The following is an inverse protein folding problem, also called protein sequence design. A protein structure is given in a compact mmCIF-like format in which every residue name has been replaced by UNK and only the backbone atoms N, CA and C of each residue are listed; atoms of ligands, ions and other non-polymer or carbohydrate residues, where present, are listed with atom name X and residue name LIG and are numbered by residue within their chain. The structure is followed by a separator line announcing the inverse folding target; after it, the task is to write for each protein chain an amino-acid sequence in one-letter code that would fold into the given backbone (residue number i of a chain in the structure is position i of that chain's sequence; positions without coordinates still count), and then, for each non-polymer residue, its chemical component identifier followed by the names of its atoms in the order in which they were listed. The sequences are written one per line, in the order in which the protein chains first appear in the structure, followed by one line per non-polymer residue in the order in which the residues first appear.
data_IF_642913800902
#
_entry.id   IF_642913800902
#
_cell.length_a   1.000
_cell.length_b   1.000
_cell.length_c   1.000
_cell.angle_alpha   90.00
_cell.angle_beta   90.00
_cell.angle_gamma   90.00
#
_symmetry.space_group_name_H-M   'P 1'
#
loop_
_entity.id
_entity.type
_entity.pdbx_description
1 polymer ?
#
# COMPACT_ATOMS: atom_id res chain seq x y z
N UNK A 1 6.52 11.15 -8.27
CA UNK A 1 6.38 11.13 -9.47
C UNK A 1 6.37 10.19 -10.19
N UNK A 2 5.62 9.30 -10.19
CA UNK A 2 5.47 7.74 -10.65
C UNK A 2 5.35 8.17 -12.65
N UNK A 3 6.27 8.17 -13.26
CA UNK A 3 6.58 7.86 -14.85
C UNK A 3 4.98 7.62 -15.74
N UNK A 4 4.56 8.04 -16.18
CA UNK A 4 3.19 7.52 -17.18
C UNK A 4 3.64 6.13 -17.65
N UNK A 5 4.95 5.90 -18.03
CA UNK A 5 5.62 4.46 -18.32
C UNK A 5 5.14 3.67 -17.55
N UNK A 6 5.35 3.81 -15.89
CA UNK A 6 5.18 2.56 -14.91
C UNK A 6 3.78 2.10 -14.97
N UNK A 7 2.81 3.35 -15.00
CA UNK A 7 0.85 2.75 -15.22
C UNK A 7 0.64 2.20 -16.02
N UNK A 8 1.48 2.58 -17.24
CA UNK A 8 1.16 1.97 -18.40
C UNK A 8 1.24 0.25 -18.60
N UNK A 9 2.40 -0.40 -17.49
CA UNK A 9 2.72 -1.58 -17.71
C UNK A 9 2.11 -2.15 -16.22
N UNK A 10 1.90 -1.50 -15.33
CA UNK A 10 1.29 -2.18 -14.18
C UNK A 10 0.42 -2.69 -14.27
N UNK A 11 -0.45 -1.14 -14.46
CA UNK A 11 -2.29 -1.33 -14.15
C UNK A 11 -2.47 -2.55 -14.98
N UNK A 12 -2.48 -2.48 -16.87
CA UNK A 12 -3.24 -3.61 -16.96
C UNK A 12 -2.68 -5.33 -16.27
N UNK A 13 -1.59 -5.24 -15.79
CA UNK A 13 -1.08 -6.55 -15.31
C UNK A 13 -2.43 -6.59 -13.90
N UNK A 14 -2.02 -5.58 -13.26
CA UNK A 14 -3.02 -5.63 -12.03
C UNK A 14 -4.42 -5.96 -12.22
N UNK A 15 -5.07 -5.55 -12.92
CA UNK A 15 -6.16 -5.55 -14.12
C UNK A 15 -6.81 -7.37 -14.45
N UNK A 16 -5.29 -7.62 -14.97
CA UNK A 16 -5.36 -9.20 -15.42
C UNK A 16 -5.41 -10.25 -14.11
N UNK A 17 -4.66 -9.64 -13.08
CA UNK A 17 -4.51 -10.37 -12.22
C UNK A 17 -5.83 -10.58 -11.10
N UNK A 18 -6.96 -9.59 -10.94
CA UNK A 18 -8.01 -9.66 -10.67
C UNK A 18 -8.49 -10.65 -11.48
N UNK A 19 -8.89 -10.70 -12.89
CA UNK A 19 -9.62 -11.32 -13.50
C UNK A 19 -9.30 -12.99 -13.23
N UNK A 20 -7.92 -13.11 -13.33
CA UNK A 20 -6.95 -14.41 -12.97
C UNK A 20 -7.41 -15.20 -11.99
N UNK A 21 -7.25 -13.95 -10.69
CA UNK A 21 -8.00 -14.56 -9.45
C UNK A 21 -9.19 -15.02 -9.10
N UNK A 22 -10.43 -14.75 -10.06
CA UNK A 22 -11.93 -15.34 -10.00
C UNK A 22 -11.82 -16.61 -11.37
N UNK A 23 -10.90 -16.38 -12.53
CA UNK A 23 -10.80 -17.74 -13.01
C UNK A 23 -10.25 -18.67 -12.18
N UNK A 24 -9.14 -18.70 -12.01
CA UNK A 24 -8.46 -20.02 -11.37
C UNK A 24 -9.07 -21.03 -10.60
N UNK A 25 -9.99 -20.39 -9.57
CA UNK A 25 -10.80 -21.10 -8.57
C UNK A 25 -11.93 -22.15 -9.30
N UNK A 26 -12.25 -21.75 -10.51
CA UNK A 26 -13.80 -22.04 -11.35
C UNK A 26 -12.57 -23.20 -12.06
N UNK A 27 -11.65 -23.07 -12.40
CA UNK A 27 -11.06 -24.19 -13.26
C UNK A 27 -10.18 -25.41 -12.23
N UNK A 28 -10.96 -26.65 -12.39
CA UNK A 28 -10.33 -27.77 -11.88
C UNK A 28 -9.38 -28.01 -12.89
N UNK A 29 -8.30 -28.12 -12.63
CA UNK A 29 -7.04 -28.26 -13.70
C UNK A 29 -7.68 -29.97 -13.85
N UNK A 30 -8.37 -29.62 -15.25
CA UNK A 30 -8.86 -31.04 -16.31
C UNK A 30 -9.88 -30.70 -17.33
N UNK A 31 -10.75 -31.99 -17.83
CA UNK A 31 -11.45 -31.72 -18.63
C UNK A 31 -12.84 -30.99 -18.29
N UNK A 32 -12.69 -29.97 -18.32
CA UNK A 32 -14.30 -29.39 -18.48
C UNK A 32 -14.98 -29.45 -19.47
N UNK A 33 -16.09 -29.75 -19.89
CA UNK A 33 -16.81 -29.33 -21.25
C UNK A 33 -16.94 -27.99 -21.09
N UNK A 34 -16.88 -27.61 -22.53
CA UNK A 34 -17.58 -26.20 -22.79
C UNK A 34 -18.51 -25.37 -22.47
N UNK A 35 -19.80 -26.45 -22.50
CA UNK A 35 -21.29 -26.43 -21.75
C UNK A 35 -21.32 -26.26 -20.44
N UNK A 36 -20.77 -26.58 -19.83
CA UNK A 36 -20.21 -26.95 -18.51
C UNK A 36 -19.40 -25.29 -18.08
N UNK A 37 -18.54 -25.04 -18.58
CA UNK A 37 -18.03 -23.91 -18.45
C UNK A 37 -18.49 -22.54 -18.59
N UNK A 38 -19.47 -22.53 -19.61
CA UNK A 38 -20.30 -21.29 -19.79
C UNK A 38 -21.34 -21.41 -19.14
N UNK A 39 -21.93 -22.17 -18.27
CA UNK A 39 -22.50 -22.56 -16.84
C UNK A 39 -22.22 -21.65 -15.81
N UNK A 40 -20.93 -21.64 -15.90
CA UNK A 40 -20.16 -21.51 -14.67
C UNK A 40 -19.73 -19.84 -14.32
N UNK A 41 -19.30 -19.82 -16.01
CA UNK A 41 -18.81 -18.21 -16.16
C UNK A 41 -20.00 -17.73 -16.04
N UNK A 42 -21.29 -17.62 -16.48
CA UNK A 42 -22.49 -16.62 -17.31
C UNK A 42 -23.04 -15.58 -16.37
N UNK A 43 -23.63 -16.22 -14.44
CA UNK A 43 -23.15 -15.37 -14.11
C UNK A 43 -22.27 -13.97 -13.31
N UNK A 44 -21.05 -14.31 -12.87
CA UNK A 44 -20.08 -13.47 -13.02
C UNK A 44 -19.80 -13.47 -14.16
N UNK A 45 -20.16 -12.91 -15.43
CA UNK A 45 -19.80 -12.34 -16.69
C UNK A 45 -20.88 -11.22 -17.04
N UNK A 46 -22.53 -12.00 -16.20
CA UNK A 46 -23.87 -11.30 -16.11
C UNK A 46 -23.05 -9.84 -15.20
N UNK A 47 -22.95 -10.20 -13.90
CA UNK A 47 -21.95 -9.20 -12.69
C UNK A 47 -21.42 -8.62 -13.34
N UNK A 48 -20.16 -8.36 -13.85
CA UNK A 48 -19.41 -7.80 -14.43
C UNK A 48 -19.65 -6.74 -16.01
N UNK A 49 -20.58 -7.25 -16.58
CA UNK A 49 -21.29 -6.32 -17.63
C UNK A 49 -22.07 -5.43 -17.44
N UNK A 50 -22.97 -5.99 -15.57
CA UNK A 50 -23.77 -5.00 -15.40
C UNK A 50 -23.61 -4.01 -14.37
N UNK A 51 -21.66 -4.61 -13.69
CA UNK A 51 -21.01 -3.78 -13.02
C UNK A 51 -20.38 -2.19 -13.71
N UNK A 52 -19.94 -2.96 -15.03
CA UNK A 52 -19.66 -1.70 -15.93
C UNK A 52 -20.65 -0.88 -16.31
N UNK A 53 -21.75 -1.77 -17.01
CA UNK A 53 -22.81 -0.54 -17.45
C UNK A 53 -23.18 0.39 -16.22
N UNK A 54 -23.21 0.10 -14.83
CA UNK A 54 -23.76 0.98 -14.11
C UNK A 54 -22.68 1.61 -13.66
N UNK A 55 -21.06 1.67 -13.35
CA UNK A 55 -20.62 2.38 -13.33
C UNK A 55 -20.27 3.30 -14.50
N UNK A 56 -20.23 2.50 -15.72
CA UNK A 56 -20.05 4.01 -17.01
C UNK A 56 -21.81 5.07 -17.08
N UNK A 57 -22.36 4.71 -16.41
CA UNK A 57 -24.04 5.27 -16.25
C UNK A 57 -24.09 6.31 -15.06
N UNK A 58 -24.05 6.05 -14.13
CA UNK A 58 -23.65 6.63 -13.05
C UNK A 58 -22.96 7.31 -12.32
N UNK A 59 -21.46 6.96 -12.78
CA UNK A 59 -20.23 7.72 -12.56
C UNK A 59 -19.21 7.98 -13.41
N UNK A 60 -18.34 9.05 -13.00
CA UNK A 60 -17.14 9.59 -13.78
C UNK A 60 -15.67 8.61 -14.17
N UNK A 61 -16.56 7.24 -14.01
CA UNK A 61 -15.37 6.36 -14.04
C UNK A 61 -15.07 5.90 -15.45
N UNK A 62 -16.09 6.46 -16.88
CA UNK A 62 -15.93 6.49 -17.86
C UNK A 62 -15.12 6.96 -18.23
N UNK A 63 -14.15 8.07 -17.47
CA UNK A 63 -13.11 8.82 -18.05
C UNK A 63 -11.69 8.32 -17.78
N UNK A 64 -11.69 6.89 -17.13
CA UNK A 64 -10.84 5.92 -17.00
C UNK A 64 -11.68 4.29 -17.34
N UNK A 65 -11.10 4.38 -18.79
CA UNK A 65 -11.11 2.65 -18.56
C UNK A 65 -10.62 1.66 -18.35
N UNK A 66 -9.64 1.41 -17.60
CA UNK A 66 -8.53 0.57 -16.69
C UNK A 66 -9.34 0.26 -15.65
N UNK A 67 -10.17 1.50 -14.74
CA UNK A 67 -10.85 1.95 -13.62
C UNK A 67 -12.35 1.03 -13.51
N UNK A 68 -12.98 1.00 -14.90
CA UNK A 68 -13.88 0.15 -15.24
C UNK A 68 -13.64 -1.37 -15.48
N UNK A 69 -12.83 -1.52 -16.29
CA UNK A 69 -12.54 -3.10 -16.33
C UNK A 69 -12.35 -3.63 -15.11
N UNK A 70 -11.33 -2.69 -14.30
CA UNK A 70 -11.13 -3.40 -12.99
C UNK A 70 -12.18 -3.43 -12.00
N UNK A 71 -13.26 -2.88 -12.07
CA UNK A 71 -14.30 -2.91 -11.41
C UNK A 71 -14.90 -4.04 -11.74
N UNK A 72 -15.17 -4.07 -13.11
CA UNK A 72 -16.11 -4.78 -13.59
C UNK A 72 -15.51 -6.82 -13.19
N UNK A 73 -13.96 -6.90 -13.24
CA UNK A 73 -13.45 -8.12 -13.27
C UNK A 73 -13.36 -8.09 -11.69
N UNK A 74 -13.34 -7.31 -10.78
CA UNK A 74 -13.78 -7.16 -9.73
C UNK A 74 -15.39 -8.19 -8.70
N UNK A 75 -15.68 -7.26 -9.78
CA UNK A 75 -17.77 -7.93 -9.85
C UNK A 75 -17.46 -9.58 -10.30
N UNK A 76 -16.97 -9.42 -11.38
CA UNK A 76 -16.71 -11.15 -11.86
C UNK A 76 -16.38 -11.85 -10.52
N UNK A 77 -15.19 -11.36 -10.18
CA UNK A 77 -14.21 -12.55 -9.37
C UNK A 77 -15.22 -12.64 -8.14
N UNK A 78 -15.74 -11.34 -7.41
CA UNK A 78 -16.55 -11.64 -6.06
C UNK A 78 -17.81 -12.44 -6.58
N UNK A 79 -18.07 -12.57 -7.93
CA UNK A 79 -19.58 -13.19 -8.17
C UNK A 79 -19.09 -14.73 -8.11
N UNK A 80 -18.09 -15.12 -8.98
CA UNK A 80 -17.42 -16.30 -8.97
C UNK A 80 -17.15 -17.20 -7.48
N UNK A 81 -16.59 -16.36 -6.86
CA UNK A 81 -16.03 -16.83 -5.46
C UNK A 81 -17.18 -17.23 -4.59
N UNK A 82 -18.49 -16.41 -4.35
CA UNK A 82 -19.76 -16.26 -4.24
C UNK A 82 -20.46 -17.61 -4.25
N UNK A 83 -20.41 -17.81 -5.90
CA UNK A 83 -21.09 -18.64 -6.19
C UNK A 83 -20.66 -19.81 -5.84
N UNK A 84 -19.31 -20.37 -5.36
CA UNK A 84 -18.94 -21.52 -4.97
C UNK A 84 -19.05 -21.96 -3.98
N UNK A 85 -19.20 -20.82 -3.02
CA UNK A 85 -19.43 -21.04 -1.67
C UNK A 85 -21.25 -21.25 -1.39
N UNK A 86 -21.99 -20.79 -2.48
CA UNK A 86 -23.85 -21.28 -2.67
C UNK A 86 -23.71 -22.53 -3.20
N UNK A 87 -22.96 -22.96 -4.32
CA UNK A 87 -22.72 -24.37 -4.81
C UNK A 87 -22.77 -25.18 -3.77
N UNK A 88 -21.92 -25.15 -2.82
CA UNK A 88 -21.34 -26.34 -1.74
C UNK A 88 -22.28 -26.22 -0.20
N UNK A 89 -23.24 -25.56 -0.26
CA UNK A 89 -24.13 -25.06 0.62
C UNK A 89 -25.08 -26.03 0.15
N UNK A 90 -25.40 -25.38 -1.34
CA UNK A 90 -26.54 -25.75 -1.75
C UNK A 90 -26.79 -27.53 -2.10
N UNK A 91 -25.71 -27.68 -2.69
CA UNK A 91 -25.48 -29.35 -3.24
C UNK A 91 -25.63 -30.14 -1.58
N UNK A 92 -24.57 -29.57 -0.31
CA UNK A 92 -25.12 -30.52 0.98
C UNK A 92 -26.48 -30.44 1.45
N UNK A 93 -27.15 -28.75 1.47
CA UNK A 93 -28.61 -29.18 1.95
C UNK A 93 -29.34 -30.03 1.09
N UNK A 94 -29.13 -30.01 -0.14
CA UNK A 94 -30.07 -31.28 -0.90
C UNK A 94 -29.72 -32.18 -0.81
N UNK A 95 -28.71 -33.18 -0.60
CA UNK A 95 -28.15 -34.07 -0.13
C UNK A 95 -28.09 -35.02 1.33
N UNK A 96 -29.01 -33.67 2.67
CA UNK A 96 -29.10 -33.60 3.77
C UNK A 96 -30.09 -33.84 4.09
N UNK A 97 -30.84 -32.98 3.36
CA UNK A 97 -31.84 -31.91 3.97
C UNK A 97 -32.12 -30.82 4.79
N UNK A 98 -30.90 -30.96 5.27
CA UNK A 98 -30.41 -29.84 6.32
C UNK A 98 -30.90 -28.08 5.84
N UNK A 99 -31.18 -27.01 6.14
CA UNK A 99 -31.56 -26.02 5.74
C UNK A 99 -29.80 -25.42 5.74
N UNK A 100 -30.23 -24.35 4.88
CA UNK A 100 -28.79 -23.53 3.81
C UNK A 100 -28.18 -23.09 5.48
N UNK A 101 -28.50 -22.51 6.48
CA UNK A 101 -27.46 -22.05 7.40
C UNK A 101 -26.68 -23.01 7.87
N UNK A 102 -27.47 -24.62 8.20
CA UNK A 102 -26.55 -25.66 8.95
C UNK A 102 -25.81 -26.26 7.91
N UNK A 103 -26.24 -26.38 6.44
CA UNK A 103 -25.43 -26.78 5.24
C UNK A 103 -24.09 -25.78 5.18
N UNK A 104 -23.90 -24.75 5.11
CA UNK A 104 -22.70 -24.03 3.97
C UNK A 104 -21.98 -24.12 4.85
N UNK A 105 -21.85 -24.12 6.65
CA UNK A 105 -20.45 -23.71 7.54
C UNK A 105 -20.17 -25.19 7.54
N UNK A 106 -20.71 -26.25 7.31
CA UNK A 106 -20.42 -28.24 7.72
C UNK A 106 -19.95 -27.63 6.41
N UNK A 107 -19.96 -27.41 4.81
CA UNK A 107 -19.75 -27.64 3.73
C UNK A 107 -18.19 -26.80 3.50
N UNK A 108 -18.24 -25.83 4.41
CA UNK A 108 -17.11 -24.85 4.72
C UNK A 108 -15.92 -25.40 4.99
N UNK A 109 -16.26 -26.37 6.65
CA UNK A 109 -15.69 -26.76 7.10
C UNK A 109 -15.19 -28.05 6.47
N UNK A 110 -15.89 -28.54 5.91
CA UNK A 110 -14.95 -29.69 5.30
C UNK A 110 -14.25 -29.66 4.59
N UNK A 111 -13.82 -28.84 3.93
CA UNK A 111 -13.00 -28.64 2.25
C UNK A 111 -12.58 -26.71 2.80
N UNK A 112 -11.69 -26.65 4.05
CA UNK A 112 -11.52 -25.92 4.76
C UNK A 112 -10.22 -25.63 3.68
N UNK A 113 -9.04 -26.04 3.35
CA UNK A 113 -8.28 -25.57 2.22
C UNK A 113 -8.82 -24.72 1.07
N UNK A 114 -9.72 -25.32 0.49
CA UNK A 114 -10.72 -24.33 -0.71
C UNK A 114 -10.98 -23.50 -0.52
N UNK A 115 -11.88 -22.98 0.63
CA UNK A 115 -12.98 -21.53 0.73
C UNK A 115 -11.88 -21.15 1.56
N UNK A 116 -11.16 -20.96 2.37
CA UNK A 116 -9.52 -20.50 3.23
C UNK A 116 -9.17 -19.66 1.29
N UNK A 117 -8.67 -20.65 0.56
CA UNK A 117 -8.19 -20.34 -0.97
C UNK A 117 -9.25 -19.17 -1.20
N UNK A 118 -10.30 -19.50 -1.42
CA UNK A 118 -11.59 -18.33 -1.60
C UNK A 118 -11.60 -16.77 -1.35
N UNK A 119 -11.82 -17.23 0.15
CA UNK A 119 -11.34 -15.96 1.23
C UNK A 119 -10.26 -15.07 0.81
N UNK A 120 -9.15 -16.05 0.52
CA UNK A 120 -7.74 -15.30 0.60
C UNK A 120 -7.59 -14.55 -1.03
N UNK A 121 -8.39 -15.18 -1.76
CA UNK A 121 -8.22 -14.50 -3.21
C UNK A 121 -9.30 -13.04 -3.65
N UNK A 122 -10.39 -12.78 -2.57
CA UNK A 122 -11.41 -12.39 -2.22
C UNK A 122 -10.35 -11.11 -1.64
N UNK A 123 -9.60 -11.43 -0.56
CA UNK A 123 -8.79 -9.86 0.11
C UNK A 123 -7.66 -9.38 -0.65
N UNK A 124 -7.22 -10.49 -1.89
CA UNK A 124 -6.31 -10.04 -3.05
C UNK A 124 -7.01 -9.03 -4.13
N UNK A 125 -8.36 -9.22 -4.46
CA UNK A 125 -8.90 -8.27 -4.87
C UNK A 125 -9.64 -7.05 -4.40
N UNK A 126 -9.96 -7.17 -2.89
CA UNK A 126 -10.03 -5.88 -2.38
C UNK A 126 -8.94 -5.01 -2.36
N UNK A 127 -7.45 -5.83 -1.75
CA UNK A 127 -5.79 -4.79 -1.30
C UNK A 127 -6.15 -4.02 -3.35
N UNK A 128 -6.37 -4.91 -4.45
CA UNK A 128 -6.08 -4.20 -5.46
C UNK A 128 -6.85 -3.48 -5.94
N UNK A 129 -8.17 -3.49 -5.81
CA UNK A 129 -9.36 -2.53 -5.62
C UNK A 129 -8.60 -0.95 -4.57
N UNK A 130 -8.24 -1.27 -3.40
CA UNK A 130 -7.72 -0.72 -2.51
C UNK A 130 -6.20 0.41 -3.18
N UNK A 131 -5.33 -0.34 -3.69
CA UNK A 131 -4.72 0.24 -4.37
C UNK A 131 -4.90 1.58 -5.42
N UNK A 132 -6.29 0.83 -6.42
CA UNK A 132 -6.31 1.68 -7.62
C UNK A 132 -7.59 2.49 -7.46
N UNK A 133 -8.35 2.20 -6.38
CA UNK A 133 -8.76 3.64 -5.19
C UNK A 133 -8.09 4.80 -4.45
N UNK A 134 -7.04 4.40 -3.88
CA UNK A 134 -6.26 4.88 -3.44
C UNK A 134 -5.32 6.17 -4.09
N UNK A 135 -4.96 5.56 -5.35
CA UNK A 135 -4.49 6.44 -6.08
C UNK A 135 -5.51 6.75 -7.05
N UNK A 136 -6.43 6.58 -7.10
CA UNK A 136 -7.25 7.63 -8.09
C UNK A 136 -8.42 9.17 -7.02
N UNK A 137 -7.80 8.24 -5.99
CA UNK A 137 -8.10 9.43 -4.96
C UNK A 137 -7.58 10.25 -4.63
N UNK A 138 -6.32 9.92 -4.75
CA UNK A 138 -5.44 11.11 -4.40
C UNK A 138 -5.59 12.02 -4.66
N UNK A 139 -5.21 13.39 -3.59
CA UNK A 139 -5.00 14.65 -3.74
C UNK A 139 -3.61 15.07 -3.59
N UNK A 140 -3.14 15.65 -4.19
CA UNK A 140 -2.01 16.35 -4.11
C UNK A 140 -1.88 17.62 -4.66
N UNK A 141 -1.03 18.65 -3.22
CA UNK A 141 -1.09 19.88 -3.53
C UNK A 141 0.35 20.62 -3.23
N UNK A 142 0.84 21.40 -3.85
CA UNK A 142 2.03 22.19 -3.17
C UNK A 142 1.81 23.73 -2.96
N UNK A 143 2.25 23.72 -1.63
CA UNK A 143 1.89 24.93 -1.00
C UNK A 143 3.08 25.54 -0.81
N UNK A 144 3.06 26.78 -1.09
CA UNK A 144 3.85 27.93 -0.67
C UNK A 144 3.32 28.32 0.31
N UNK A 145 4.02 28.54 1.65
CA UNK A 145 3.48 28.64 2.98
C UNK A 145 4.91 29.70 3.48
N UNK A 146 4.89 31.05 4.52
CA UNK A 146 5.70 31.23 5.41
C UNK A 146 5.41 30.69 6.30
N UNK A 147 6.33 31.09 7.60
CA UNK A 147 6.31 30.65 8.79
C UNK A 147 5.26 31.21 9.36
N UNK A 148 4.64 30.43 10.25
CA UNK A 148 3.14 30.93 11.17
C UNK A 148 1.94 30.75 9.88
N UNK A 149 2.15 30.86 8.94
CA UNK A 149 1.04 30.59 7.82
C UNK A 149 0.10 29.03 7.66
N UNK A 150 -0.79 29.07 7.28
CA UNK A 150 -1.86 27.40 7.66
C UNK A 150 -2.28 27.39 6.76
N UNK A 151 -2.49 26.07 5.82
CA UNK A 151 -3.40 26.12 4.36
C UNK A 151 -3.86 24.92 4.98
N UNK A 152 -4.96 24.44 4.36
CA UNK A 152 -6.13 23.24 4.39
C UNK A 152 -6.10 22.20 3.23
N UNK A 153 -5.73 21.11 3.06
CA UNK A 153 -5.85 20.24 1.91
C UNK A 153 -6.76 18.54 2.60
N UNK A 154 -8.25 18.78 2.04
CA UNK A 154 -8.95 17.45 2.55
C UNK A 154 -9.50 18.26 3.77
N UNK A 155 -9.39 17.34 4.53
CA UNK A 155 -9.63 17.20 5.90
C UNK A 155 -8.65 17.86 7.13
N UNK A 156 -7.26 17.88 6.42
CA UNK A 156 -6.27 18.57 6.45
C UNK A 156 -5.81 20.15 6.86
N UNK A 157 -5.06 20.39 8.07
CA UNK A 157 -5.07 21.82 8.34
C UNK A 157 -3.09 22.12 8.20
N UNK A 158 -2.69 21.98 7.99
CA UNK A 158 -0.85 22.37 7.66
C UNK A 158 -0.34 23.58 8.18
N UNK A 159 0.46 23.49 9.39
CA UNK A 159 1.01 24.89 9.65
C UNK A 159 2.75 25.11 9.17
N UNK A 160 3.06 26.08 8.97
CA UNK A 160 4.21 25.93 8.50
C UNK A 160 5.29 25.94 9.72
N UNK A 161 5.87 25.78 10.84
CA UNK A 161 6.13 26.55 12.57
C UNK A 161 7.67 27.00 11.95
N UNK A 162 7.96 26.77 11.37
CA UNK A 162 9.84 27.14 10.91
C UNK A 162 10.67 26.13 10.32
N UNK A 163 11.64 26.23 10.03
CA UNK A 163 12.90 25.45 9.80
C UNK A 163 14.00 25.02 10.83
N UNK A 164 14.19 23.84 10.78
CA UNK A 164 16.33 23.62 11.28
C UNK A 164 16.60 23.01 10.36
N UNK A 165 18.40 23.88 10.62
CA UNK A 165 19.68 23.04 9.63
C UNK A 165 20.34 22.52 10.85
N UNK A 166 20.28 20.90 9.87
CA UNK A 166 21.62 20.01 10.70
C UNK A 166 22.87 20.02 9.30
N UNK A 167 23.65 20.87 9.17
CA UNK A 167 24.73 20.78 8.60
C UNK A 167 26.15 19.79 9.04
N UNK A 168 26.05 18.73 8.09
CA UNK A 168 26.96 17.65 8.67
C UNK A 168 28.37 17.51 7.12
N UNK A 169 29.49 17.19 7.66
CA UNK A 169 30.23 17.53 6.46
C UNK A 169 30.23 17.01 5.55
N UNK A 170 29.16 15.52 5.42
CA UNK A 170 28.69 15.10 4.20
C UNK A 170 27.92 15.77 3.30
N UNK A 171 26.83 16.58 3.87
CA UNK A 171 25.45 16.83 3.86
C UNK A 171 25.11 17.89 4.51
N UNK A 172 24.02 18.96 3.78
CA UNK A 172 23.42 20.06 4.57
C UNK A 172 21.67 19.60 4.23
N UNK A 173 21.07 19.22 5.66
CA UNK A 173 20.22 19.17 6.08
C UNK A 173 19.11 20.37 6.14
N UNK A 174 17.92 20.50 5.56
CA UNK A 174 16.94 21.31 6.19
C UNK A 174 15.87 21.07 6.40
N UNK A 175 15.29 20.60 7.79
CA UNK A 175 13.99 19.75 8.56
C UNK A 175 13.18 21.15 8.04
N UNK A 176 12.44 21.26 7.73
CA UNK A 176 10.90 22.01 7.71
C UNK A 176 9.88 21.34 9.29
N UNK A 177 9.69 22.10 10.03
CA UNK A 177 8.89 21.82 11.22
C UNK A 177 6.96 22.00 10.55
N UNK A 178 6.40 20.42 10.20
CA UNK A 178 4.46 21.02 10.41
C UNK A 178 3.92 20.28 11.18
N UNK A 179 3.00 20.90 11.84
CA UNK A 179 2.26 21.19 12.76
C UNK A 179 0.81 20.68 11.93
N UNK A 180 0.62 19.46 11.94
CA UNK A 180 -0.65 19.30 11.49
C UNK A 180 -2.03 18.60 12.15
N UNK A 181 -2.74 19.07 11.73
CA UNK A 181 -4.56 19.30 12.46
C UNK A 181 -5.45 17.98 11.48
N UNK A 182 -6.03 17.37 12.07
CA UNK A 182 -7.21 16.66 11.26
C UNK A 182 -8.35 16.83 11.81
N UNK A 183 -9.90 17.29 11.13
CA UNK A 183 -10.82 17.46 11.79
C UNK A 183 -11.06 18.30 13.03
N UNK A 184 -9.81 19.38 13.41
CA UNK A 184 -9.72 19.91 14.47
C UNK A 184 -8.76 19.17 15.64
N UNK A 185 -8.78 17.86 15.19
CA UNK A 185 -7.61 16.98 16.67
C UNK A 185 -6.11 17.03 15.80
N UNK A 186 -5.23 17.35 17.00
CA UNK A 186 -3.76 17.64 16.57
C UNK A 186 -3.29 16.20 16.06
N UNK A 187 -2.92 16.25 14.73
CA UNK A 187 -2.72 14.67 14.01
C UNK A 187 -1.23 14.59 13.83
N UNK A 188 -0.56 15.33 13.21
CA UNK A 188 1.05 15.07 14.27
C UNK A 188 1.94 16.50 13.97
N UNK A 189 3.17 16.32 14.99
CA UNK A 189 4.21 17.62 14.50
C UNK A 189 5.05 16.43 13.33
N UNK A 190 5.07 17.07 12.06
CA UNK A 190 6.09 16.23 10.98
C UNK A 190 7.32 17.31 10.65
N UNK A 191 8.87 16.66 10.90
CA UNK A 191 9.76 16.73 9.95
C UNK A 191 10.14 16.55 8.96
N UNK A 192 9.42 16.87 7.59
CA UNK A 192 9.98 16.67 6.13
C UNK A 192 11.40 17.62 6.17
N UNK A 193 12.47 16.90 5.50
CA UNK A 193 13.88 17.06 5.39
C UNK A 193 14.24 17.27 3.62
N UNK A 194 14.92 18.01 3.46
CA UNK A 194 15.48 18.13 2.32
C UNK A 194 17.04 18.24 2.35
N UNK A 195 17.61 17.42 1.87
CA UNK A 195 19.32 16.98 1.80
C UNK A 195 20.32 17.41 0.70
N UNK A 196 21.09 18.57 0.67
CA UNK A 196 22.02 18.75 -0.19
C UNK A 196 23.47 17.89 -0.04
N UNK A 197 23.72 17.10 -1.16
CA UNK A 197 25.28 16.52 -1.01
C UNK A 197 25.94 17.15 -1.90
N UNK A 198 27.72 17.38 -1.85
CA UNK A 198 28.65 18.23 -2.00
C UNK A 198 28.72 17.47 -3.56
N UNK A 199 28.56 18.36 -4.67
CA UNK A 199 29.05 17.96 -6.08
C UNK A 199 30.92 17.67 -5.70
N UNK A 200 31.14 17.00 -6.47
CA UNK A 200 33.14 16.98 -7.06
C UNK A 200 33.38 18.11 -7.94
N UNK A 201 32.45 18.51 -8.76
CA UNK A 201 32.84 19.66 -9.37
C UNK A 201 33.71 20.69 -9.23
N UNK A 202 35.27 21.28 -9.56
CA UNK A 202 35.74 22.21 -9.12
C UNK A 202 35.19 23.44 -9.27
N UNK A 203 33.98 23.60 -10.42
CA UNK A 203 33.72 24.96 -10.81
C UNK A 203 32.15 25.51 -9.69
N UNK A 204 31.98 24.95 -8.96
CA UNK A 204 31.15 25.01 -7.91
C UNK A 204 31.27 25.66 -6.83
N UNK A 205 32.51 25.54 -6.61
CA UNK A 205 33.43 26.56 -5.43
C UNK A 205 32.97 25.79 -4.22
N UNK A 206 33.88 26.47 -2.87
CA UNK A 206 33.85 25.52 -1.85
C UNK A 206 32.72 25.54 -0.65
N UNK A 207 31.47 26.58 -1.35
CA UNK A 207 29.86 26.41 -0.88
C UNK A 207 29.10 26.33 -1.77
N UNK A 208 29.12 26.43 -3.21
CA UNK A 208 27.90 26.27 -4.26
C UNK A 208 28.11 24.62 -4.67
N UNK A 209 29.15 23.97 -3.99
CA UNK A 209 29.24 22.62 -3.91
C UNK A 209 27.79 21.83 -3.41
N UNK A 210 27.49 22.17 -2.34
CA UNK A 210 26.83 21.36 -1.64
C UNK A 210 25.62 21.70 -2.27
N UNK A 211 24.97 22.77 -2.87
CA UNK A 211 23.75 23.37 -3.59
C UNK A 211 23.61 22.79 -4.77
N UNK A 212 25.03 22.99 -5.45
CA UNK A 212 24.94 22.60 -7.08
C UNK A 212 25.04 20.46 -7.33
N UNK A 213 24.68 20.33 -6.39
CA UNK A 213 25.31 18.60 -5.97
C UNK A 213 24.28 17.96 -6.30
N UNK A 214 23.64 16.85 -5.32
CA UNK A 214 23.06 15.96 -5.44
C UNK A 214 21.97 16.29 -4.52
N UNK A 215 20.24 16.43 -4.44
CA UNK A 215 19.37 16.84 -3.57
C UNK A 215 18.66 15.72 -3.06
N UNK A 216 18.31 14.97 -1.90
CA UNK A 216 17.41 14.11 -1.87
C UNK A 216 16.18 14.84 -0.47
N UNK A 217 15.20 13.92 -0.53
CA UNK A 217 13.98 14.35 0.12
C UNK A 217 13.43 13.23 1.32
N UNK A 218 13.23 13.57 2.61
CA UNK A 218 12.96 12.82 3.55
C UNK A 218 11.13 13.08 3.76
N UNK A 219 10.31 12.50 3.43
CA UNK A 219 9.02 13.10 3.51
C UNK A 219 8.36 12.90 5.50
N UNK A 220 7.77 13.35 5.18
CA UNK A 220 7.06 14.04 6.79
C UNK A 220 5.78 12.97 6.53
N UNK A 221 5.60 11.97 7.59
CA UNK A 221 5.22 11.18 7.96
C UNK A 221 4.52 11.30 8.93
N UNK A 222 3.27 10.12 9.84
CA UNK A 222 3.05 9.53 10.71
C UNK A 222 2.64 8.15 10.14
N UNK A 223 3.62 7.35 10.87
CA UNK A 223 3.95 5.91 10.85
C UNK A 223 2.35 5.10 11.42
N UNK A 224 1.69 4.72 10.34
CA UNK A 224 0.53 3.78 11.07
C UNK A 224 -0.39 3.19 9.75
N UNK A 225 -0.90 2.19 10.18
CA UNK A 225 -1.61 1.58 8.70
C UNK A 225 -2.92 2.40 8.56
N UNK A 226 -3.59 2.97 9.18
CA UNK A 226 -4.40 3.85 8.91
C UNK A 226 -4.05 5.59 8.64
N UNK A 227 -2.45 5.95 8.73
CA UNK A 227 -2.49 6.98 8.52
C UNK A 227 -2.27 7.51 6.54
N UNK A 228 -2.78 8.41 5.81
CA UNK A 228 -3.13 8.56 4.67
C UNK A 228 -2.49 10.13 4.51
N UNK A 229 -1.39 10.82 4.99
CA UNK A 229 -1.36 11.59 4.95
C UNK A 229 0.30 11.27 5.30
N UNK A 230 0.86 13.03 4.16
CA UNK A 230 2.78 12.74 3.90
C UNK A 230 2.89 14.51 3.11
N UNK A 231 4.18 14.84 3.71
CA UNK A 231 4.73 15.94 3.16
C UNK A 231 5.40 16.00 2.90
N UNK A 232 6.40 16.49 1.87
CA UNK A 232 7.41 16.70 1.28
C UNK A 232 8.14 18.16 1.30
N UNK A 233 9.37 18.61 1.48
CA UNK A 233 9.46 20.04 2.13
C UNK A 233 10.34 20.35 0.29
N UNK A 234 10.37 21.05 0.37
CA UNK A 234 11.31 21.84 -0.71
C UNK A 234 11.44 23.51 -0.36
N UNK A 235 12.85 23.56 -0.04
CA UNK A 235 13.11 25.35 0.55
C UNK A 235 12.99 26.06 -0.82
N UNK A 236 13.05 27.18 -0.65
CA UNK A 236 13.11 28.32 -1.88
C UNK A 236 14.80 28.85 -1.18
N UNK A 237 16.14 28.28 -2.09
CA UNK A 237 17.52 28.84 -1.98
C UNK A 237 17.82 30.01 -2.89
N UNK A 238 17.00 30.75 -3.20
CA UNK A 238 17.40 31.93 -4.22
C UNK A 238 17.87 32.95 -3.32
N UNK A 239 17.20 33.23 -1.92
CA UNK A 239 17.93 34.18 -0.93
C UNK A 239 19.51 33.28 -0.69
N UNK A 240 19.82 32.50 -1.02
CA UNK A 240 21.03 32.20 -0.69
C UNK A 240 22.09 32.61 -1.73
N UNK A 241 21.74 32.84 -3.19
CA UNK A 241 22.36 32.94 -3.78
C UNK A 241 23.56 33.56 -3.88
N UNK A 242 23.31 35.38 -3.13
CA UNK A 242 24.19 36.22 -3.43
C UNK A 242 25.20 35.46 -2.28
N UNK A 243 24.95 35.26 -1.29
CA UNK A 243 25.93 34.64 -0.21
C UNK A 243 26.67 33.49 -0.39
N UNK A 244 26.46 32.46 -1.17
CA UNK A 244 26.83 31.68 -1.76
C UNK A 244 28.13 31.84 -2.87
N UNK A 245 27.73 33.06 -3.64
CA UNK A 245 28.73 33.38 -4.42
C UNK A 245 29.58 34.08 -4.01
N UNK A 246 29.36 34.94 -2.50
CA UNK A 246 30.43 35.92 -2.00
C UNK A 246 31.11 34.39 -1.26
N UNK A 247 31.04 33.80 -0.62
CA UNK A 247 31.51 32.71 0.34
C UNK A 247 32.76 32.26 -1.09
N UNK A 248 31.87 31.65 -2.26
CA UNK A 248 32.84 31.18 -2.81
C UNK A 248 34.00 31.82 -3.40
N UNK A 249 33.71 33.09 -3.41
CA UNK A 249 35.34 34.04 -3.51
C UNK A 249 36.52 34.07 -2.37
N UNK A 250 35.62 34.35 -0.97
CA UNK A 250 36.32 34.64 0.35
C UNK A 250 36.70 33.46 0.95
N UNK A 251 36.42 32.71 0.67
CA UNK A 251 36.61 31.10 1.28
C UNK A 251 37.71 30.10 0.35
N UNK A 252 37.91 30.13 -0.82
CA UNK A 252 38.92 29.46 -1.94
C UNK A 252 39.70 29.23 -1.41
N UNK A 253 40.63 29.97 -0.54
CA UNK A 253 42.11 29.79 0.07
C UNK A 253 41.60 29.49 1.52
N UNK A 254 40.85 29.12 1.84
CA UNK A 254 40.72 28.71 3.22
C UNK A 254 40.62 27.30 3.79
N UNK A 255 41.00 26.73 4.48
CA UNK A 255 41.46 25.28 4.76
C UNK A 255 39.56 24.82 5.20
N UNK A 256 39.55 23.04 4.88
CA UNK A 256 38.27 22.57 4.50
C UNK A 256 37.35 22.76 5.53
N UNK A 257 38.32 23.47 6.83
CA UNK A 257 37.57 23.03 8.28
C UNK A 257 36.71 24.72 8.59
N UNK A 258 37.92 25.74 8.21
CA UNK A 258 37.47 26.95 7.91
C UNK A 258 36.27 27.43 7.07
N UNK A 259 36.24 26.44 5.96
CA UNK A 259 34.93 26.22 4.57
C UNK A 259 33.55 25.46 5.60
N UNK A 260 33.87 24.73 6.06
CA UNK A 260 32.46 23.83 6.79
C UNK A 260 31.85 24.77 8.19
N UNK A 261 32.68 25.67 8.32
CA UNK A 261 32.06 26.67 9.55
C UNK A 261 31.46 27.99 8.91
N UNK A 262 31.87 27.60 7.75
CA UNK A 262 31.07 29.03 7.30
C UNK A 262 29.87 28.54 6.37
N UNK A 263 29.89 27.07 5.82
CA UNK A 263 28.57 26.16 5.44
C UNK A 263 27.77 26.31 6.92
N UNK A 264 28.45 26.24 8.06
CA UNK A 264 27.83 25.63 9.20
C UNK A 264 26.72 27.05 9.55
N UNK A 265 27.35 28.05 9.71
CA UNK A 265 26.83 29.37 9.54
C UNK A 265 25.36 29.72 8.49
N UNK A 266 25.81 29.95 7.64
CA UNK A 266 24.72 29.81 6.78
C UNK A 266 23.74 29.06 6.53
N UNK A 267 23.93 28.11 7.06
CA UNK A 267 23.13 27.38 7.09
C UNK A 267 21.43 27.53 7.99
N UNK A 268 22.72 27.62 8.94
CA UNK A 268 21.90 28.56 10.15
C UNK A 268 21.36 29.55 10.38
N UNK A 269 21.97 30.34 9.61
CA UNK A 269 21.34 31.97 8.98
C UNK A 269 20.32 31.70 8.50
N UNK A 270 20.01 30.69 7.44
CA UNK A 270 18.99 30.33 6.55
C UNK A 270 17.99 29.96 7.31
N UNK A 271 17.93 29.12 8.30
CA UNK A 271 16.65 28.68 9.17
C UNK A 271 16.56 29.16 10.32
N UNK A 272 17.31 30.47 10.73
CA UNK A 272 16.82 31.62 11.49
C UNK A 272 15.71 32.50 10.70
N UNK A 273 15.75 32.57 9.62
CA UNK A 273 14.76 33.84 8.71
C UNK A 273 14.86 32.98 7.62
N UNK A 274 13.62 31.66 7.55
CA UNK A 274 13.19 31.07 6.26
C UNK A 274 12.54 31.80 5.23
N UNK A 275 12.80 31.50 3.81
CA UNK A 275 11.58 32.42 2.93
C UNK A 275 10.77 31.43 3.32
N UNK A 276 9.53 32.12 2.29
CA UNK A 276 8.69 31.12 2.03
C UNK A 276 9.03 29.65 1.59
N UNK A 277 7.96 28.33 2.10
CA UNK A 277 8.46 27.11 1.96
C UNK A 277 7.96 26.47 0.69
N UNK A 278 8.06 25.75 -0.14
CA UNK A 278 7.51 24.82 -1.10
C UNK A 278 6.57 23.55 -0.57
N UNK A 279 5.96 23.17 0.00
CA UNK A 279 5.44 21.83 0.85
C UNK A 279 4.21 20.82 -0.33
N UNK A 280 4.88 19.66 -1.00
CA UNK A 280 4.08 18.47 -1.30
C UNK A 280 3.04 18.19 -0.31
N UNK A 281 2.04 18.10 -0.07
CA UNK A 281 0.51 17.88 0.15
C UNK A 281 0.14 16.38 -0.54
N UNK A 282 0.37 15.58 0.30
CA UNK A 282 -0.98 14.19 0.05
C UNK A 282 -1.10 13.40 0.44
N UNK A 283 -2.68 13.41 0.11
CA UNK A 283 -3.35 12.83 1.04
C UNK A 283 -4.71 11.67 0.09
N UNK A 284 -4.50 10.41 0.77
CA UNK A 284 -4.80 8.97 0.16
C UNK A 284 -5.66 8.42 0.72
N UNK A 285 -7.15 9.10 0.94
CA UNK A 285 -8.23 8.39 1.93
C UNK A 285 -8.86 7.03 2.07
N UNK A 286 -7.99 6.20 1.23
CA UNK A 286 -8.35 4.57 0.78
C UNK A 286 -7.39 3.76 0.93
N UNK A 287 -6.36 4.20 1.52
CA UNK A 287 -5.19 3.71 1.90
C UNK A 287 -6.01 2.22 3.28
N UNK A 288 -6.73 1.99 3.77
CA UNK A 288 -7.20 1.35 4.96
C UNK A 288 -8.12 0.27 4.21
N UNK A 289 -8.18 0.35 2.60
CA UNK A 289 -8.90 -0.92 1.89
C UNK A 289 -7.43 -2.23 1.24
N UNK A 290 -6.22 -1.28 1.48
CA UNK A 290 -5.05 -2.19 1.77
C UNK A 290 -4.99 -2.71 2.65
N UNK A 291 -5.21 -2.27 3.77
CA UNK A 291 -5.27 -3.42 5.02
C UNK A 291 -6.16 -4.19 5.34
N UNK A 292 -7.47 -3.84 4.67
CA UNK A 292 -8.67 -4.68 4.68
C UNK A 292 -8.21 -5.86 3.97
N UNK A 293 -8.25 -5.40 2.80
CA UNK A 293 -8.14 -6.61 2.05
C UNK A 293 -6.57 -7.80 2.05
N UNK A 294 -5.50 -6.82 2.69
CA UNK A 294 -4.68 -8.04 3.67
C UNK A 294 -4.55 -8.84 4.40
N UNK A 295 -6.06 -8.19 5.40
CA UNK A 295 -6.24 -8.95 6.59
C UNK A 295 -7.23 -10.00 6.77
N UNK A 296 -7.98 -9.92 5.19
CA UNK A 296 -8.86 -10.77 4.59
C UNK A 296 -8.16 -11.90 4.15
N UNK A 297 -6.93 -11.47 3.32
CA UNK A 297 -6.24 -12.57 2.44
C UNK A 297 -5.52 -13.26 3.59
N UNK A 298 -4.82 -12.62 4.18
CA UNK A 298 -4.03 -13.57 5.73
C UNK A 298 -5.06 -14.38 6.49
N UNK A 299 -6.05 -14.31 6.92
CA UNK A 299 -7.25 -14.71 7.59
C UNK A 299 -7.66 -15.95 6.51
N UNK A 300 -8.17 -15.62 5.25
CA UNK A 300 -8.18 -16.94 4.37
C UNK A 300 -7.13 -17.92 4.32
N UNK A 301 -6.12 -17.42 4.20
CA UNK A 301 -4.70 -18.37 4.26
C UNK A 301 -4.54 -19.12 5.23
N UNK A 302 -4.81 -18.40 6.35
CA UNK A 302 -4.56 -18.99 7.92
C UNK A 302 -5.78 -20.07 8.20
N UNK A 303 -7.17 -19.88 7.31
CA UNK A 303 -8.11 -20.98 7.81
C UNK A 303 -7.74 -21.88 6.49
N UNK A 304 -7.17 -21.95 5.48
CA UNK A 304 -6.81 -22.66 4.65
C UNK A 304 -5.56 -23.79 5.19
N UNK A 305 -4.64 -23.20 6.18
CA UNK A 305 -3.82 -24.30 6.63
C UNK A 305 -4.23 -24.98 7.56
N UNK A 306 -5.04 -24.25 8.07
CA UNK A 306 -5.90 -24.82 9.69
C UNK A 306 -6.22 -26.49 9.08
N UNK A 307 -6.10 -27.15 10.23
CA UNK A 307 -6.19 -28.62 9.95
C UNK A 307 -7.50 -28.88 10.18
N UNK A 308 -7.87 -29.81 9.16
CA UNK A 308 -9.42 -30.41 9.26
C UNK A 308 -9.37 -31.15 10.19
N UNK A 309 -10.51 -31.45 10.59
CA UNK A 309 -11.27 -32.48 11.60
C UNK A 309 -10.85 -34.05 11.26
N UNK A 310 -10.92 -33.88 9.81
CA UNK A 310 -10.06 -35.54 9.38
C UNK A 310 -8.90 -35.73 9.49
N UNK A 311 -8.05 -34.71 9.06
CA UNK A 311 -6.78 -34.60 9.41
C UNK A 311 -6.21 -35.13 10.86
N UNK A 312 -6.93 -34.51 11.84
CA UNK A 312 -6.49 -34.25 13.17
C UNK A 312 -7.31 -35.72 13.75
N UNK A 313 -8.17 -36.39 12.70
CA UNK A 313 -8.66 -38.18 13.49
C UNK A 313 -7.62 -39.14 12.51
N UNK A 314 -7.18 -38.76 11.63
CA UNK A 314 -6.13 -39.27 11.27
C UNK A 314 -5.07 -39.46 11.98
N UNK A 315 -4.48 -38.86 12.52
CA UNK A 315 -2.97 -37.90 13.45
C UNK A 315 -3.47 -39.04 14.29
N UNK A 316 -4.93 -38.52 15.08
CA UNK A 316 -5.27 -39.44 16.28
C UNK A 316 -5.03 -41.27 16.31
N UNK A 317 -5.55 -41.49 15.29
CA UNK A 317 -5.88 -42.96 14.66
C UNK A 317 -3.97 -43.50 15.02
N UNK A 318 -3.10 -42.81 13.97
CA UNK A 318 -2.00 -43.25 13.88
C UNK A 318 -1.22 -43.16 14.63
N UNK A 319 -1.43 -42.58 15.90
CA UNK A 319 -0.86 -42.61 17.12
C UNK A 319 -1.32 -43.27 17.92
N UNK A 320 -2.21 -43.77 18.29
CA UNK A 320 -2.96 -44.38 18.79
C UNK A 320 -2.65 -46.08 18.50
N UNK A 321 -2.10 -46.24 17.01
CA UNK A 321 -1.91 -47.36 16.37
C UNK A 321 -0.63 -47.20 16.74
N UNK A 322 0.34 -46.31 16.92
CA UNK A 322 1.86 -46.45 17.17
C UNK A 322 1.98 -47.07 18.52
N UNK A 323 1.21 -46.25 19.33
CA UNK A 323 1.17 -46.53 20.80
C UNK A 323 0.81 -48.40 21.13
N UNK A 324 -0.17 -48.77 20.62
CA UNK A 324 -0.63 -50.14 20.64
C UNK A 324 0.63 -51.11 20.44
N UNK A 325 1.33 -51.13 19.21
CA UNK A 325 2.56 -51.67 18.64
C UNK A 325 3.51 -51.51 20.00
N UNK A 326 4.05 -49.98 20.62
CA UNK A 326 4.42 -49.89 21.29
C UNK A 326 4.48 -50.63 22.65
N UNK A 327 2.96 -50.95 22.94
CA UNK A 327 2.53 -51.50 24.52
C UNK A 327 2.63 -52.82 24.01
N UNK A 328 2.34 -53.39 22.93
CA UNK A 328 2.43 -54.99 22.45
C UNK A 328 3.90 -55.64 22.27
N UNK A 329 4.96 -54.91 22.09
CA UNK A 329 6.30 -55.23 21.85
C UNK A 329 7.22 -55.64 23.18
N UNK A 330 6.54 -55.01 24.33
CA UNK A 330 7.73 -55.71 25.38
C UNK A 330 6.58 -57.13 26.22
N UNK A 331 4.92 -57.31 25.55
CA UNK A 331 4.73 -58.74 25.79
C UNK A 331 4.75 -59.54 25.02
N UNK A 332 5.37 -59.84 24.07
CA UNK A 332 5.71 -60.83 23.16
C UNK A 332 7.15 -60.98 23.47
N UNK A 333 8.23 -60.44 24.22
CA UNK A 333 9.24 -60.75 24.54
C UNK A 333 9.14 -61.69 25.83
N UNK A 334 7.95 -62.10 26.40
CA UNK A 334 7.74 -63.13 27.75
C UNK A 334 7.39 -63.98 27.68
N UNK A 335 7.22 -64.34 26.38
CA UNK A 335 6.51 -65.95 26.21
C UNK A 335 7.46 -66.67 25.45
#
# INVERSE_FOLDING_TARGET
LGSPWFDSYVTPIGVLLVLFTGVGPLFAWGRISGAALRKVLMVPAIAAGGALVLLALFTDAADSPWALVLFAFAAFTFTALTQEFWRAGSSRSSLTGEGMARALPKAIARNRRRFGGYIAHAGIVVLLIGIAASSSFQTNRDLRLDVGESATVGDYTVTYKGLSADPQTERIAFNAVLDVWKDGEQFAALTPARNYYPTQDPAAGPIGRYFDGEATSEIGLKSGPFEDFWAAFQPDLTSLGPEIERGNRQLADVPPQGQALAIVALAQTYADDPPPATFRVIVNPMVIWLWIGALIALSGAAFAIWPSSEARRQVKMAYEARLGREIEAPAARRA
#
